data_IF_603297367808
#
_entry.id   IF_603297367808
#
_cell.length_a   1.000
_cell.length_b   1.000
_cell.length_c   1.000
_cell.angle_alpha   90.00
_cell.angle_beta   90.00
_cell.angle_gamma   90.00
#
_symmetry.space_group_name_H-M   'P 1'
#
loop_
_entity.id
_entity.type
_entity.pdbx_description
1 polymer ?
#
# COMPACT_ATOMS: atom_id res chain seq x y z
N UNK A 1 84.11 -29.02 20.95
CA UNK A 1 82.38 -29.12 21.24
C UNK A 1 82.08 -27.69 19.85
N UNK A 2 81.24 -28.46 18.62
CA UNK A 2 80.64 -27.60 17.85
C UNK A 2 79.57 -28.15 16.83
N UNK A 3 78.60 -28.44 17.58
CA UNK A 3 77.60 -29.46 17.28
C UNK A 3 76.16 -28.63 17.69
N UNK A 4 76.15 -28.08 18.69
CA UNK A 4 75.05 -27.80 19.03
C UNK A 4 74.22 -26.68 18.84
N UNK A 5 75.15 -25.61 17.72
CA UNK A 5 74.76 -24.38 17.59
C UNK A 5 73.77 -24.99 15.69
N UNK A 6 73.92 -25.59 14.91
CA UNK A 6 73.44 -25.92 13.59
C UNK A 6 72.18 -26.08 14.22
N UNK A 7 72.04 -27.88 15.19
CA UNK A 7 70.63 -28.07 15.54
C UNK A 7 69.68 -27.32 15.99
N UNK A 8 70.23 -26.07 16.98
CA UNK A 8 69.17 -25.18 17.69
C UNK A 8 68.50 -23.97 16.83
N UNK A 9 69.25 -23.77 15.26
CA UNK A 9 69.01 -22.71 14.04
C UNK A 9 67.98 -23.43 13.58
N UNK A 10 67.88 -24.81 12.73
CA UNK A 10 67.11 -25.89 12.33
C UNK A 10 65.65 -25.59 13.53
N UNK A 11 65.64 -25.85 14.39
CA UNK A 11 64.84 -26.35 15.33
C UNK A 11 63.93 -25.11 15.20
N UNK A 12 64.88 -23.99 15.57
CA UNK A 12 64.05 -22.57 15.85
C UNK A 12 63.64 -22.34 14.51
N UNK A 13 64.32 -22.67 13.28
CA UNK A 13 63.62 -22.09 12.21
C UNK A 13 61.73 -23.04 11.66
N UNK A 14 62.17 -24.10 12.08
CA UNK A 14 60.78 -25.30 12.22
C UNK A 14 59.92 -24.54 13.00
N UNK A 15 59.99 -24.18 13.63
CA UNK A 15 58.81 -23.53 15.23
C UNK A 15 58.37 -22.60 14.96
N UNK A 16 59.26 -21.42 14.18
CA UNK A 16 58.52 -19.99 13.30
C UNK A 16 58.09 -20.51 12.16
N UNK A 17 58.05 -20.93 11.55
CA UNK A 17 57.28 -21.68 10.32
C UNK A 17 56.21 -22.33 10.73
N UNK A 18 56.10 -23.29 11.68
CA UNK A 18 54.78 -24.10 12.30
C UNK A 18 54.01 -22.86 12.45
N UNK A 19 54.34 -21.69 13.67
CA UNK A 19 53.54 -20.70 14.27
C UNK A 19 52.85 -19.98 13.23
N UNK A 20 53.82 -20.03 11.87
CA UNK A 20 53.26 -18.82 11.00
C UNK A 20 52.12 -19.40 9.93
N UNK A 21 52.62 -20.82 9.92
CA UNK A 21 51.42 -21.91 9.28
C UNK A 21 49.77 -21.53 10.11
N UNK A 22 50.66 -21.88 11.64
CA UNK A 22 49.22 -21.98 12.37
C UNK A 22 48.77 -20.10 12.69
N UNK A 23 48.99 -19.32 12.07
CA UNK A 23 48.61 -18.17 12.58
C UNK A 23 48.10 -17.61 11.20
N UNK A 24 48.12 -18.16 10.05
CA UNK A 24 47.66 -17.78 8.71
C UNK A 24 46.24 -18.44 8.50
N UNK A 25 46.26 -19.99 9.37
CA UNK A 25 45.24 -20.50 9.26
C UNK A 25 44.15 -20.19 10.28
N UNK A 26 44.95 -19.31 11.54
CA UNK A 26 43.74 -19.13 12.55
C UNK A 26 43.57 -17.58 11.86
N UNK A 27 43.78 -16.80 11.28
CA UNK A 27 43.21 -15.56 10.44
C UNK A 27 42.33 -16.22 9.40
N UNK A 28 42.61 -16.97 8.77
CA UNK A 28 41.64 -17.32 7.66
C UNK A 28 40.39 -18.35 8.27
N UNK A 29 40.47 -18.83 9.36
CA UNK A 29 39.52 -19.33 10.07
C UNK A 29 38.63 -18.29 10.61
N UNK A 30 39.68 -17.36 11.27
CA UNK A 30 38.67 -15.94 12.09
C UNK A 30 38.11 -15.18 10.95
N UNK A 31 38.47 -15.43 9.55
CA UNK A 31 38.28 -14.27 8.07
C UNK A 31 36.45 -15.09 7.64
N UNK A 32 36.70 -16.73 8.06
CA UNK A 32 35.72 -17.49 7.43
C UNK A 32 34.58 -17.22 8.74
N UNK A 33 34.52 -17.19 9.66
CA UNK A 33 34.16 -17.41 10.67
C UNK A 33 33.65 -16.03 10.85
N UNK A 34 34.05 -14.78 10.25
CA UNK A 34 33.45 -13.43 10.45
C UNK A 34 32.10 -13.40 9.47
N UNK A 35 32.98 -14.08 8.11
CA UNK A 35 32.20 -14.18 6.96
C UNK A 35 31.12 -15.18 7.14
N UNK A 36 30.61 -16.10 7.81
CA UNK A 36 29.57 -16.77 8.44
C UNK A 36 28.57 -16.40 9.91
N UNK A 37 29.19 -15.27 10.62
CA UNK A 37 28.68 -14.30 11.62
C UNK A 37 27.99 -13.05 10.93
N UNK A 38 28.20 -12.46 9.75
CA UNK A 38 27.77 -11.91 9.35
C UNK A 38 26.68 -13.02 7.75
N UNK A 39 26.49 -13.80 8.16
CA UNK A 39 25.38 -14.53 7.46
C UNK A 39 24.31 -14.08 7.86
N UNK A 40 23.75 -12.54 6.76
CA UNK A 40 22.56 -12.13 6.60
C UNK A 40 21.52 -13.96 6.48
N UNK A 41 20.41 -14.03 6.86
CA UNK A 41 19.78 -15.06 6.42
C UNK A 41 19.18 -14.65 5.10
N UNK A 42 18.90 -15.40 4.04
CA UNK A 42 18.31 -15.14 2.76
C UNK A 42 16.48 -15.13 3.45
N UNK A 43 16.19 -14.36 4.09
CA UNK A 43 14.73 -14.27 4.61
C UNK A 43 14.29 -13.81 3.48
N UNK A 44 12.69 -13.74 3.09
CA UNK A 44 11.92 -12.92 2.02
C UNK A 44 12.08 -11.89 3.17
N UNK A 45 12.39 -10.77 2.45
CA UNK A 45 12.61 -9.49 2.37
C UNK A 45 11.76 -8.39 1.51
N UNK A 46 10.48 -7.97 1.83
CA UNK A 46 9.99 -7.41 0.83
C UNK A 46 10.32 -5.80 1.44
N UNK A 47 9.86 -4.52 0.54
CA UNK A 47 9.86 -3.22 1.28
C UNK A 47 9.11 -2.72 1.08
N UNK A 48 8.12 -2.01 1.57
CA UNK A 48 7.24 -0.81 1.06
C UNK A 48 8.36 0.37 0.26
N UNK A 49 8.10 0.21 -0.86
CA UNK A 49 8.47 1.38 -1.83
C UNK A 49 7.94 2.97 -2.24
N UNK A 50 6.36 2.40 -2.40
CA UNK A 50 5.61 3.86 -1.86
C UNK A 50 3.77 3.82 -1.34
N UNK A 51 3.75 4.36 -0.88
CA UNK A 51 2.44 4.65 -0.23
C UNK A 51 1.94 6.18 -0.48
N UNK A 52 0.93 5.64 -0.93
CA UNK A 52 -0.03 7.86 -1.20
C UNK A 52 -0.92 7.20 -1.29
N UNK A 53 -1.89 8.27 -0.76
CA UNK A 53 -2.93 9.01 -0.43
C UNK A 53 -3.61 9.92 -1.29
N UNK A 54 -4.54 10.26 -2.48
CA UNK A 54 -4.67 10.74 -3.30
C UNK A 54 -5.65 10.13 -4.18
N UNK A 55 -5.84 11.58 -4.76
CA UNK A 55 -7.58 11.60 -5.24
C UNK A 55 -7.03 10.79 -6.59
N UNK A 56 -7.78 9.35 -7.21
CA UNK A 56 -7.45 8.81 -8.50
C UNK A 56 -9.21 8.38 -9.45
N UNK A 57 -8.66 8.37 -10.28
CA UNK A 57 -9.87 8.85 -11.30
C UNK A 57 -9.65 7.47 -12.03
N UNK A 58 -10.58 6.47 -12.45
CA UNK A 58 -12.44 7.01 -11.59
C UNK A 58 -11.96 6.44 -10.58
N UNK A 59 -13.38 6.76 -9.21
CA UNK A 59 -12.94 6.77 -8.08
C UNK A 59 -14.45 7.07 -7.19
N UNK A 60 -14.46 7.22 -6.37
CA UNK A 60 -15.87 7.64 -4.94
C UNK A 60 -15.87 8.77 -5.50
N UNK A 61 -17.32 9.18 -5.21
CA UNK A 61 -17.68 10.73 -5.30
C UNK A 61 -17.81 10.99 -3.72
N UNK A 62 -17.29 12.11 -3.78
CA UNK A 62 -16.79 13.20 -2.43
C UNK A 62 -18.18 14.30 -2.21
N UNK A 63 -18.03 14.77 -3.89
CA UNK A 63 -19.12 16.35 -3.83
C UNK A 63 -19.59 16.30 -5.30
N UNK A 64 -20.45 17.16 -5.33
CA UNK A 64 -21.57 16.90 -6.71
C UNK A 64 -22.26 18.28 -6.41
N UNK A 65 -22.43 18.86 -7.29
CA UNK A 65 -23.46 20.37 -8.06
C UNK A 65 -24.53 20.03 -8.71
N UNK A 66 -25.69 21.00 -8.51
CA UNK A 66 -26.69 21.01 -9.54
C UNK A 66 -26.08 21.42 -10.90
N UNK A 67 -26.72 20.52 -11.71
CA UNK A 67 -26.35 21.20 -13.63
C UNK A 67 -27.42 21.94 -13.95
N UNK A 68 -28.45 20.99 -13.86
CA UNK A 68 -30.29 21.41 -14.34
C UNK A 68 -30.99 21.40 -13.13
N UNK A 69 -31.76 21.84 -12.52
CA UNK A 69 -32.62 21.88 -11.19
C UNK A 69 -33.95 20.50 -11.70
N UNK A 70 -34.14 20.57 -12.84
CA UNK A 70 -35.16 20.12 -12.99
C UNK A 70 -36.88 20.52 -12.51
N UNK A 71 -38.21 20.05 -12.73
CA UNK A 71 -39.01 20.13 -12.11
C UNK A 71 -39.71 18.66 -11.27
N UNK A 72 -40.52 19.01 -10.95
CA UNK A 72 -41.44 18.36 -10.03
C UNK A 72 -40.92 17.71 -8.95
N UNK A 73 -39.61 18.39 -8.10
CA UNK A 73 -39.10 17.87 -7.03
C UNK A 73 -39.43 18.50 -5.81
N UNK A 74 -39.39 17.21 -4.96
CA UNK A 74 -39.73 17.96 -3.31
C UNK A 74 -38.09 17.18 -2.23
N UNK A 75 -38.19 18.40 -1.09
CA UNK A 75 -37.04 18.11 -0.23
C UNK A 75 -37.01 16.86 0.02
N UNK A 76 -35.97 15.84 -0.08
CA UNK A 76 -35.80 14.14 0.56
C UNK A 76 -34.90 14.02 0.29
N UNK A 77 -34.44 12.46 0.87
CA UNK A 77 -33.48 11.66 0.43
C UNK A 77 -34.24 10.25 -0.15
N UNK A 78 -32.84 9.19 -0.32
CA UNK A 78 -32.81 8.53 -0.72
C UNK A 78 -32.89 8.79 -2.51
N UNK A 79 -32.49 9.52 -3.42
CA UNK A 79 -32.47 9.59 -4.58
C UNK A 79 -31.61 9.18 -5.26
N UNK A 80 -32.39 8.00 -6.39
CA UNK A 80 -31.35 7.06 -7.19
C UNK A 80 -30.75 7.63 -8.10
N UNK A 81 -29.67 7.34 -8.59
CA UNK A 81 -28.60 8.26 -9.49
C UNK A 81 -28.68 7.25 -11.31
N UNK A 82 -28.41 7.77 -12.20
CA UNK A 82 -28.15 6.92 -13.81
C UNK A 82 -27.12 7.64 -14.14
N UNK A 83 -26.28 7.37 -14.32
CA UNK A 83 -25.09 7.81 -15.28
C UNK A 83 -24.71 7.12 -16.77
N UNK A 84 -24.30 7.74 -17.96
CA UNK A 84 -24.15 7.64 -18.94
C UNK A 84 -22.71 7.24 -19.18
N UNK A 85 -21.95 7.31 -18.00
CA UNK A 85 -20.63 6.41 -17.43
C UNK A 85 -21.00 5.43 -16.69
N UNK A 86 -19.17 5.00 -16.45
CA UNK A 86 -19.38 3.81 -15.62
C UNK A 86 -19.74 3.83 -14.01
N UNK A 87 -19.62 5.29 -13.93
CA UNK A 87 -20.52 5.27 -12.39
C UNK A 87 -21.40 4.08 -11.74
N UNK A 88 -21.69 3.91 -10.72
CA UNK A 88 -22.60 3.24 -10.38
C UNK A 88 -22.93 3.87 -8.41
N UNK A 89 -23.90 3.36 -8.06
CA UNK A 89 -24.15 3.27 -6.34
C UNK A 89 -24.57 4.73 -5.90
N UNK A 90 -24.31 5.82 -6.81
CA UNK A 90 -24.75 7.10 -5.97
C UNK A 90 -25.92 7.15 -5.72
N UNK A 91 -26.31 8.05 -4.76
CA UNK A 91 -27.76 7.88 -3.80
C UNK A 91 -27.43 9.23 -3.18
N UNK A 92 -28.19 10.11 -3.32
CA UNK A 92 -28.16 11.86 -3.39
C UNK A 92 -29.91 12.08 -2.65
N UNK A 93 -29.58 13.22 -1.43
CA UNK A 93 -30.24 13.33 -1.53
C UNK A 93 -30.74 15.24 -1.64
N UNK A 94 -31.95 15.59 -2.33
CA UNK A 94 -32.28 17.25 -3.23
C UNK A 94 -32.95 17.70 -1.83
N UNK A 95 -32.62 19.02 -2.02
CA UNK A 95 -33.24 20.37 -1.24
C UNK A 95 -33.96 21.24 -2.53
N UNK A 96 -35.25 21.56 -2.50
CA UNK A 96 -35.72 22.14 -3.82
C UNK A 96 -36.18 23.30 -3.27
N UNK A 97 -36.02 24.53 -4.51
CA UNK A 97 -36.70 25.57 -4.62
C UNK A 97 -37.49 25.47 -5.44
N UNK A 98 -38.78 25.66 -5.17
CA UNK A 98 -40.23 25.97 -6.45
C UNK A 98 -40.31 24.84 -7.34
N UNK A 99 -40.19 24.06 -6.62
CA UNK A 99 -40.17 22.56 -7.43
C UNK A 99 -39.11 21.82 -8.02
N UNK A 100 -38.04 23.20 -8.15
CA UNK A 100 -36.52 22.36 -8.81
C UNK A 100 -35.71 22.16 -7.47
N UNK A 101 -35.05 21.24 -8.26
CA UNK A 101 -33.41 20.94 -7.31
C UNK A 101 -32.64 22.29 -7.41
N UNK A 102 -32.78 22.83 -5.93
CA UNK A 102 -31.42 23.46 -5.79
C UNK A 102 -30.24 23.10 -5.16
N UNK A 103 -30.25 21.98 -4.25
CA UNK A 103 -28.65 21.91 -3.80
C UNK A 103 -29.02 19.88 -3.49
N UNK A 104 -28.07 19.16 -4.12
CA UNK A 104 -27.74 17.75 -3.69
C UNK A 104 -26.75 17.91 -2.70
N UNK A 105 -27.03 17.06 -1.38
CA UNK A 105 -25.76 16.09 -0.75
C UNK A 105 -25.55 14.47 -1.25
N UNK A 106 -24.47 14.39 -1.02
CA UNK A 106 -24.48 12.95 -1.28
C UNK A 106 -24.78 11.68 -0.23
N UNK A 107 -25.70 10.91 -0.03
CA UNK A 107 -26.16 10.23 1.25
C UNK A 107 -25.06 8.62 0.71
N UNK A 108 -25.18 8.26 -0.10
CA UNK A 108 -24.45 7.09 -0.56
C UNK A 108 -23.52 6.89 -1.92
N UNK A 109 -22.20 7.07 -0.99
CA UNK A 109 -20.96 7.39 -2.34
C UNK A 109 -21.03 5.90 -3.13
N UNK A 110 -21.32 6.75 -4.72
CA UNK A 110 -21.05 6.12 -5.61
C UNK A 110 -19.60 5.56 -6.22
N UNK A 111 -19.15 5.13 -6.91
CA UNK A 111 -17.71 4.69 -7.44
C UNK A 111 -17.45 4.21 -8.87
N UNK A 112 -16.47 4.70 -9.39
CA UNK A 112 -15.98 4.51 -10.69
C UNK A 112 -16.68 5.85 -11.39
N UNK A 113 -16.96 7.01 -10.62
CA UNK A 113 -17.20 8.07 -11.33
C UNK A 113 -16.14 8.80 -11.90
N UNK A 114 -15.67 9.80 -12.44
CA UNK A 114 -14.60 10.83 -13.04
C UNK A 114 -15.23 12.48 -12.38
N UNK A 115 -14.00 12.92 -12.42
CA UNK A 115 -14.36 14.68 -12.24
C UNK A 115 -15.26 15.24 -13.44
N UNK A 116 -16.65 15.77 -13.04
CA UNK A 116 -17.29 16.27 -14.10
C UNK A 116 -18.41 15.29 -15.14
N UNK A 117 -18.51 14.10 -14.48
CA UNK A 117 -19.40 13.20 -14.66
C UNK A 117 -20.57 13.75 -14.43
N UNK A 118 -21.67 13.80 -15.61
CA UNK A 118 -23.14 13.85 -15.04
C UNK A 118 -23.64 13.13 -15.20
N UNK A 119 -24.70 12.79 -13.70
CA UNK A 119 -25.62 11.84 -13.83
C UNK A 119 -27.28 12.67 -13.68
N UNK A 120 -28.57 11.64 -13.94
CA UNK A 120 -29.78 12.09 -13.51
C UNK A 120 -30.03 11.69 -12.06
N UNK A 121 -30.49 12.58 -11.64
CA UNK A 121 -31.53 12.28 -10.29
C UNK A 121 -33.34 12.02 -10.82
N UNK A 122 -32.74 10.66 -10.54
CA UNK A 122 -34.36 10.01 -10.21
C UNK A 122 -34.96 9.21 -8.71
N UNK A 123 -36.06 8.68 -8.80
CA UNK A 123 -36.60 8.50 -7.57
C UNK A 123 -37.50 9.61 -7.06
N UNK A 124 -37.05 10.85 -6.83
CA UNK A 124 -37.16 12.04 -6.39
C UNK A 124 -37.87 12.86 -6.82
N UNK A 125 -38.49 12.48 -8.07
CA UNK A 125 -38.99 13.90 -8.62
C UNK A 125 -39.04 13.48 -10.73
N UNK A 126 -38.94 14.13 -11.48
CA UNK A 126 -39.31 13.27 -12.91
C UNK A 126 -38.35 13.38 -13.60
N UNK A 127 -36.93 12.88 -12.98
CA UNK A 127 -36.04 12.42 -13.70
C UNK A 127 -35.27 13.64 -14.78
N UNK A 128 -35.64 14.82 -14.72
CA UNK A 128 -35.49 15.57 -15.54
C UNK A 128 -34.07 16.68 -14.65
N UNK A 129 -33.89 16.20 -13.92
CA UNK A 129 -32.74 17.20 -13.02
C UNK A 129 -31.42 16.65 -12.87
N UNK A 130 -30.43 17.18 -13.66
CA UNK A 130 -29.12 16.58 -13.68
C UNK A 130 -27.94 17.25 -12.67
N UNK A 131 -27.00 16.61 -11.93
CA UNK A 131 -26.05 17.02 -11.32
C UNK A 131 -25.22 16.57 -11.92
N UNK A 132 -23.46 17.12 -11.81
CA UNK A 132 -22.50 16.99 -11.72
C UNK A 132 -21.49 16.81 -10.46
N UNK A 133 -20.53 15.88 -10.89
CA UNK A 133 -19.64 15.27 -10.13
C UNK A 133 -18.49 16.14 -9.83
N UNK A 134 -18.63 16.78 -8.95
CA UNK A 134 -17.25 17.90 -8.82
C UNK A 134 -16.05 17.16 -8.26
N UNK A 135 -15.73 16.62 -7.42
CA UNK A 135 -14.60 16.15 -6.65
C UNK A 135 -15.02 14.36 -6.07
N UNK A 136 -13.54 13.76 -6.46
CA UNK A 136 -13.67 12.35 -6.02
C UNK A 136 -12.59 12.18 -4.15
N UNK A 137 -13.31 11.29 -3.23
CA UNK A 137 -12.26 11.17 -2.72
C UNK A 137 -10.93 10.43 -2.98
N UNK A 138 -10.05 10.39 -2.24
CA UNK A 138 -8.79 9.80 -2.50
C UNK A 138 -8.67 8.38 -2.04
N UNK A 139 -7.43 7.71 -2.71
CA UNK A 139 -7.56 6.24 -2.89
C UNK A 139 -6.18 5.90 -2.71
N UNK A 140 -6.04 5.02 -1.90
CA UNK A 140 -4.60 4.18 -1.61
C UNK A 140 -3.85 3.12 -2.58
N UNK A 141 -2.65 4.10 -2.71
CA UNK A 141 -1.89 2.78 -4.07
C UNK A 141 -0.88 2.31 -3.07
N UNK A 142 -0.30 1.41 -3.06
CA UNK A 142 0.92 0.83 -2.52
C UNK A 142 1.61 0.43 -3.41
N UNK A 143 3.09 0.51 -3.23
CA UNK A 143 3.45 -0.22 -4.19
C UNK A 143 5.17 -0.48 -3.53
N UNK A 144 5.31 -2.47 -3.70
CA UNK A 144 6.28 -3.04 -2.59
C UNK A 144 7.20 -3.62 -3.83
N UNK A 145 8.69 -3.61 -3.47
CA UNK A 145 9.65 -4.63 -3.75
C UNK A 145 10.28 -5.59 -3.33
N UNK A 146 10.41 -6.40 -4.23
CA UNK A 146 11.23 -7.92 -3.07
C UNK A 146 12.80 -7.48 -3.34
N UNK A 147 13.10 -7.34 -2.20
CA UNK A 147 14.46 -6.65 -1.83
C UNK A 147 15.17 -8.08 -1.29
N UNK A 148 14.78 -9.36 -1.06
CA UNK A 148 15.20 -10.51 -0.79
C UNK A 148 16.10 -11.30 -2.01
N UNK A 149 16.50 -12.68 -1.77
CA UNK A 149 16.83 -13.50 -2.83
C UNK A 149 15.92 -14.62 -3.19
N UNK A 150 14.80 -14.57 -2.12
CA UNK A 150 13.81 -15.78 -2.00
C UNK A 150 12.11 -15.07 -2.43
N UNK A 151 11.71 -16.09 -3.46
CA UNK A 151 10.53 -16.07 -3.93
C UNK A 151 9.35 -15.75 -2.51
N UNK A 152 8.42 -15.23 -2.78
CA UNK A 152 7.37 -14.65 -1.42
C UNK A 152 6.20 -14.98 -2.47
N UNK A 153 5.19 -15.79 -1.46
CA UNK A 153 3.97 -15.87 -1.86
C UNK A 153 3.06 -14.18 -1.45
N UNK A 154 2.01 -13.75 -2.29
CA UNK A 154 1.75 -12.77 -2.16
C UNK A 154 0.93 -12.60 -1.26
N UNK A 155 0.08 -13.91 -1.14
CA UNK A 155 -0.80 -14.32 -0.18
C UNK A 155 -0.21 -13.75 1.17
N UNK A 156 0.95 -14.21 1.26
CA UNK A 156 1.64 -13.87 2.89
C UNK A 156 2.18 -12.58 3.16
N UNK A 157 1.96 -11.42 2.33
CA UNK A 157 2.08 -10.10 2.78
C UNK A 157 0.90 -9.24 2.69
N UNK A 158 0.91 -9.10 4.04
CA UNK A 158 -0.46 -8.35 5.05
C UNK A 158 0.35 -6.69 5.22
N UNK A 159 -0.68 -6.37 5.06
CA UNK A 159 -0.47 -4.57 5.14
C UNK A 159 -1.59 -4.20 6.74
N UNK A 160 -1.03 -3.23 7.09
CA UNK A 160 -1.84 -2.28 8.45
C UNK A 160 -1.57 -0.78 7.60
N UNK A 161 -2.80 -0.07 7.86
CA UNK A 161 -2.71 1.42 7.80
C UNK A 161 -2.56 2.12 8.99
N UNK A 162 -1.76 3.19 9.39
CA UNK A 162 -2.32 3.90 10.51
C UNK A 162 -1.95 5.37 10.73
N UNK A 163 -2.29 6.36 11.22
CA UNK A 163 -2.82 7.63 11.29
C UNK A 163 -1.77 7.78 12.10
N UNK A 164 -1.14 8.91 12.20
CA UNK A 164 0.06 9.64 13.39
C UNK A 164 -0.94 10.61 14.13
N UNK A 165 -1.74 11.16 13.75
CA UNK A 165 -2.41 12.73 14.15
C UNK A 165 -3.38 11.81 15.57
N UNK A 166 -4.33 10.68 14.58
CA UNK A 166 -4.95 9.98 15.88
C UNK A 166 -4.71 8.95 16.69
N UNK A 167 -3.62 8.52 16.11
CA UNK A 167 -2.98 7.98 16.72
C UNK A 167 -3.90 6.10 16.77
N UNK A 168 -4.37 6.06 15.31
CA UNK A 168 -6.00 5.42 15.04
C UNK A 168 -4.71 4.09 14.31
N UNK A 169 -4.92 3.21 14.29
CA UNK A 169 -4.35 1.77 13.44
C UNK A 169 -5.42 1.13 12.91
N UNK A 170 -5.41 0.82 11.80
CA UNK A 170 -6.34 0.41 10.61
C UNK A 170 -6.62 -1.31 11.18
N UNK A 171 -7.31 -2.02 10.30
CA UNK A 171 -6.92 -3.69 9.99
C UNK A 171 -6.36 -3.80 9.32
N UNK A 172 -5.80 -5.85 9.72
CA UNK A 172 -4.91 -5.84 8.99
C UNK A 172 -5.50 -6.31 6.98
N UNK A 173 -4.90 -6.43 6.46
CA UNK A 173 -5.32 -6.95 5.45
C UNK A 173 -4.13 -7.65 4.61
N UNK A 174 -4.42 -8.29 3.43
CA UNK A 174 -3.46 -8.93 2.35
C UNK A 174 -3.21 -7.93 1.31
N UNK A 175 -2.23 -7.99 0.76
CA UNK A 175 -1.50 -6.95 -0.97
C UNK A 175 -2.32 -7.57 -1.92
N UNK A 176 -2.78 -9.00 -1.74
CA UNK A 176 -3.46 -9.75 -3.07
C UNK A 176 -4.91 -9.08 -2.95
N UNK A 177 -5.60 -8.64 -1.80
CA UNK A 177 -6.80 -7.99 -1.42
C UNK A 177 -6.93 -7.31 -2.98
N UNK A 178 -5.63 -6.42 -2.82
CA UNK A 178 -5.91 -5.22 -3.88
C UNK A 178 -5.06 -5.74 -5.19
N UNK A 179 -4.37 -6.46 -5.47
CA UNK A 179 -3.72 -6.54 -6.58
C UNK A 179 -4.33 -7.51 -7.69
N UNK A 180 -4.22 -7.02 -8.83
CA UNK A 180 -4.76 -7.82 -10.11
C UNK A 180 -3.85 -8.21 -10.76
N UNK A 181 -2.18 -8.17 -10.88
CA UNK A 181 -1.84 -8.85 -12.00
C UNK A 181 -1.70 -10.08 -11.75
N UNK A 182 -2.45 -11.00 -11.23
CA UNK A 182 -2.97 -13.02 -11.23
C UNK A 182 -0.92 -13.21 -11.26
N UNK A 183 -0.64 -13.32 -10.53
CA UNK A 183 0.92 -13.51 -10.23
C UNK A 183 0.43 -14.54 -8.70
N UNK A 184 1.40 -15.31 -8.22
CA UNK A 184 0.99 -15.88 -7.01
C UNK A 184 2.29 -15.39 -6.08
N UNK A 185 3.53 -15.60 -6.99
CA UNK A 185 4.42 -15.63 -6.60
C UNK A 185 4.89 -13.80 -6.49
N UNK A 186 6.07 -13.69 -5.53
CA UNK A 186 6.89 -12.14 -6.03
C UNK A 186 8.23 -12.57 -5.96
N UNK A 187 8.93 -12.27 -7.63
CA UNK A 187 10.28 -12.87 -7.19
C UNK A 187 11.08 -11.60 -6.73
N UNK A 188 12.45 -12.29 -7.20
CA UNK A 188 13.87 -11.17 -6.51
C UNK A 188 13.68 -10.57 -7.33
N UNK A 189 13.75 -8.72 -6.60
CA UNK A 189 14.22 -7.80 -7.51
C UNK A 189 12.57 -7.17 -8.57
N UNK A 190 11.58 -8.15 -8.33
CA UNK A 190 10.70 -7.05 -8.85
C UNK A 190 9.67 -6.15 -7.57
N UNK A 191 9.09 -5.66 -8.24
CA UNK A 191 8.01 -4.26 -7.77
C UNK A 191 6.51 -4.85 -8.65
N UNK A 192 5.87 -4.71 -7.47
CA UNK A 192 4.64 -4.56 -7.56
C UNK A 192 3.51 -3.37 -6.91
N UNK A 193 2.48 -3.25 -7.77
CA UNK A 193 1.93 -1.92 -7.30
C UNK A 193 0.11 -2.53 -6.99
N UNK A 194 -0.34 -2.11 -6.16
CA UNK A 194 -1.81 -2.27 -5.87
C UNK A 194 -2.49 -1.74 -6.97
N UNK A 195 -4.11 -1.78 -7.41
CA UNK A 195 -4.96 -1.05 -7.71
C UNK A 195 -5.02 -0.18 -7.00
N UNK A 196 -5.30 1.14 -7.39
CA UNK A 196 -6.27 2.30 -6.22
C UNK A 196 -7.59 1.47 -5.79
N UNK A 197 -7.29 1.84 -4.52
CA UNK A 197 -8.56 1.30 -3.52
C UNK A 197 -9.13 2.41 -2.72
N UNK A 198 -10.53 2.59 -2.30
CA UNK A 198 -10.67 3.51 -1.52
C UNK A 198 -10.83 2.82 -0.01
N UNK A 199 -10.67 3.38 0.95
CA UNK A 199 -10.78 3.13 2.23
C UNK A 199 -11.88 2.86 2.48
N UNK A 200 -12.04 1.75 3.80
CA UNK A 200 -13.20 0.87 4.56
C UNK A 200 -13.09 0.55 5.41
N UNK A 201 -13.84 0.91 6.32
CA UNK A 201 -14.21 1.08 7.79
C UNK A 201 -14.34 -0.70 8.34
N UNK A 202 -14.12 -1.60 7.57
CA UNK A 202 -14.13 -3.34 7.59
C UNK A 202 -13.46 -3.67 7.46
N UNK A 203 -12.84 -3.63 6.30
CA UNK A 203 -11.48 -4.00 5.40
C UNK A 203 -10.45 -3.71 5.74
N UNK A 204 -10.28 -2.31 6.00
CA UNK A 204 -9.22 -1.34 6.74
C UNK A 204 -9.21 -0.72 7.92
N UNK A 205 -9.95 -0.46 8.73
CA UNK A 205 -10.24 -0.14 9.90
C UNK A 205 -10.31 1.75 9.86
N UNK A 206 -10.49 2.44 8.38
CA UNK A 206 -10.80 3.79 8.08
C UNK A 206 -11.57 3.96 6.94
N UNK A 207 -12.51 5.04 7.04
CA UNK A 207 -13.77 5.61 6.39
C UNK A 207 -13.02 6.37 5.15
N UNK A 208 -13.53 5.90 4.07
CA UNK A 208 -12.91 6.42 3.07
C UNK A 208 -12.89 8.13 2.71
N UNK A 209 -13.31 9.02 4.11
CA UNK A 209 -12.46 10.45 4.23
C UNK A 209 -11.14 9.99 5.16
N UNK A 210 -10.66 8.76 5.75
CA UNK A 210 -9.87 8.55 6.50
C UNK A 210 -8.47 9.36 5.97
N UNK A 211 -7.15 9.56 6.54
CA UNK A 211 -6.09 10.24 5.90
C UNK A 211 -4.94 9.28 6.88
N UNK A 212 -4.85 7.58 6.65
CA UNK A 212 -3.80 6.90 6.95
C UNK A 212 -2.36 7.73 6.27
N UNK A 213 -1.72 7.56 7.55
CA UNK A 213 -0.54 8.23 6.97
C UNK A 213 0.90 7.80 7.02
N UNK A 214 0.75 6.50 7.26
CA UNK A 214 1.77 5.19 7.68
C UNK A 214 1.08 3.98 6.94
N UNK A 215 2.15 3.60 6.66
CA UNK A 215 1.23 1.92 6.27
C UNK A 215 3.04 0.79 6.84
N UNK A 216 2.70 -0.53 7.35
CA UNK A 216 3.22 -1.31 7.95
C UNK A 216 2.82 -2.29 6.96
N UNK A 217 4.10 -3.32 6.61
CA UNK A 217 4.28 -4.15 6.13
C UNK A 217 4.68 -5.23 6.72
N UNK A 218 4.12 -6.35 6.55
CA UNK A 218 4.80 -7.85 7.64
C UNK A 218 4.37 -8.93 6.27
N UNK A 219 5.21 -10.03 6.38
CA UNK A 219 5.38 -10.84 5.62
C UNK A 219 5.89 -11.57 6.48
N UNK A 220 5.79 -13.15 6.56
CA UNK A 220 5.75 -14.50 7.31
C UNK A 220 7.82 -14.16 7.85
N UNK A 221 8.05 -14.20 8.95
CA UNK A 221 9.30 -13.77 9.39
C UNK A 221 10.21 -12.72 9.02
N UNK A 222 9.47 -11.64 8.52
CA UNK A 222 10.01 -10.02 7.74
C UNK A 222 8.67 -8.71 8.25
N UNK A 223 9.73 -7.61 8.59
CA UNK A 223 8.81 -6.60 8.67
C UNK A 223 9.59 -5.26 8.42
N UNK A 224 8.29 -4.51 7.74
CA UNK A 224 8.98 -3.36 6.93
C UNK A 224 8.02 -2.09 6.89
N UNK A 225 8.32 -0.98 7.23
CA UNK A 225 7.56 0.57 6.95
C UNK A 225 7.96 1.46 6.17
N UNK A 226 7.02 2.37 5.83
CA UNK A 226 6.79 3.79 5.01
C UNK A 226 6.28 4.53 5.06
N UNK A 227 6.27 6.02 5.13
CA UNK A 227 5.32 7.31 5.87
C UNK A 227 5.10 7.62 3.84
N UNK A 228 3.91 8.77 4.22
CA UNK A 228 3.17 8.82 2.53
C UNK A 228 4.40 9.98 2.29
N UNK A 229 4.78 10.21 1.01
CA UNK A 229 5.22 10.67 0.16
C UNK A 229 4.47 12.27 -0.10
N UNK A 230 4.36 13.51 0.49
CA UNK A 230 3.64 14.65 0.37
C UNK A 230 4.09 15.16 -1.21
#
# INVERSE_FOLDING_TARGET
MSGSSVGAMVVGTVFIMVFGMATVSLIDNVNQSIKNSDYELPDPKVDIISFTDSVQSPGPVNSVSVFSGGTGYSTGGGCTTTTTGDGTGLVVSVTDDSNAVDSITVEQIGSGYEIGDQFTIAGCGNADAVGTVVSLHEQIVITIKNMGSENVLISDIWIILSETSSKSMGIPFSFDSHYSGGNNYFFPGEQFTTDPFPLDNTAHGFSVTGNPNRAFLSIYDHNSFADVNS
#
